data_IF_103378144006
#
_entry.id   IF_103378144006
#
_cell.length_a   1.000
_cell.length_b   1.000
_cell.length_c   1.000
_cell.angle_alpha   90.00
_cell.angle_beta   90.00
_cell.angle_gamma   90.00
#
_symmetry.space_group_name_H-M   'P 1'
#
loop_
_entity.id
_entity.type
_entity.pdbx_description
1 polymer ?
#
# COMPACT_ATOMS: atom_id res chain seq x y z
N UNK A 1 58.85 49.00 0.06
CA UNK A 1 58.52 47.86 1.05
C UNK A 1 57.89 46.72 0.42
N UNK A 2 58.43 45.64 -0.25
CA UNK A 2 58.01 44.53 -0.58
C UNK A 2 57.24 43.62 0.24
N UNK A 3 56.34 43.14 -0.05
CA UNK A 3 55.69 42.02 0.83
C UNK A 3 55.78 40.90 -0.20
N UNK A 4 55.59 39.30 0.64
CA UNK A 4 56.30 38.29 -0.56
C UNK A 4 55.56 37.73 -0.66
N UNK A 5 55.41 36.85 -1.71
CA UNK A 5 54.11 36.09 -2.31
C UNK A 5 54.46 34.69 -1.31
N UNK A 6 53.50 34.04 -0.61
CA UNK A 6 53.47 32.17 -0.81
C UNK A 6 53.28 31.21 -1.65
N UNK A 7 53.58 30.65 -1.97
CA UNK A 7 53.18 29.69 -2.92
C UNK A 7 52.59 28.64 -2.41
N UNK A 8 51.74 28.35 -2.83
CA UNK A 8 50.87 27.39 -2.35
C UNK A 8 51.13 26.13 -3.05
N UNK A 9 52.25 24.91 -2.71
CA UNK A 9 51.83 23.46 -3.68
C UNK A 9 51.09 22.91 -3.15
N UNK A 10 50.30 22.64 -4.71
CA UNK A 10 48.80 21.54 -5.18
C UNK A 10 49.83 20.36 -5.02
N UNK A 11 49.22 19.20 -3.44
CA UNK A 11 49.65 18.31 -3.20
C UNK A 11 48.49 17.69 -4.40
N UNK A 12 48.77 16.44 -5.27
CA UNK A 12 47.97 15.81 -6.25
C UNK A 12 47.18 14.89 -5.29
N UNK A 13 45.67 15.15 -6.05
CA UNK A 13 44.48 14.07 -4.82
C UNK A 13 44.77 12.72 -5.07
N UNK A 14 45.18 11.92 -3.87
CA UNK A 14 45.70 10.61 -4.38
C UNK A 14 44.48 9.73 -3.43
N UNK A 15 43.19 10.38 -3.20
CA UNK A 15 42.12 9.39 -2.72
C UNK A 15 41.13 9.28 -3.58
N UNK A 16 41.03 9.16 -5.15
CA UNK A 16 40.75 8.69 -5.84
C UNK A 16 40.43 7.23 -6.48
N UNK A 17 41.70 7.06 -6.45
CA UNK A 17 42.32 5.78 -7.14
C UNK A 17 41.68 4.34 -5.74
N UNK A 18 41.92 4.47 -4.37
CA UNK A 18 41.15 3.77 -3.14
C UNK A 18 39.83 3.18 -3.43
N UNK A 19 39.52 4.06 -3.73
CA UNK A 19 37.22 3.46 -3.75
C UNK A 19 36.87 2.72 -4.81
N UNK A 20 37.76 2.81 -5.92
CA UNK A 20 37.28 1.79 -6.97
C UNK A 20 37.78 0.77 -7.26
N UNK A 21 39.39 0.28 -5.86
CA UNK A 21 39.44 -1.25 -6.48
C UNK A 21 39.14 -2.05 -4.94
N UNK A 22 38.62 -1.44 -4.10
CA UNK A 22 37.87 -1.58 -2.91
C UNK A 22 36.23 -2.02 -3.61
N UNK A 23 35.49 -1.52 -4.42
CA UNK A 23 34.62 -1.98 -5.00
C UNK A 23 34.55 -3.17 -6.01
N UNK A 24 35.62 -3.54 -6.41
CA UNK A 24 36.08 -4.73 -7.38
C UNK A 24 36.38 -5.51 -6.27
N UNK A 25 36.67 -5.82 -4.92
CA UNK A 25 37.18 -6.88 -4.31
C UNK A 25 36.33 -7.52 -3.92
N UNK A 26 34.87 -6.64 -3.70
CA UNK A 26 33.51 -7.45 -3.04
C UNK A 26 32.78 -8.09 -3.68
N UNK A 27 33.20 -8.44 -5.25
CA UNK A 27 32.34 -8.70 -6.18
C UNK A 27 33.04 -10.61 -6.71
N UNK A 28 34.19 -10.67 -5.87
CA UNK A 28 34.56 -11.92 -5.74
C UNK A 28 33.76 -12.96 -5.38
N UNK A 29 33.82 -13.94 -6.53
CA UNK A 29 32.64 -15.11 -6.30
C UNK A 29 32.31 -15.83 -5.70
N UNK A 30 32.01 -16.22 -4.75
CA UNK A 30 31.92 -17.25 -3.44
C UNK A 30 31.59 -18.03 -4.60
N UNK A 31 32.52 -18.88 -4.41
CA UNK A 31 32.30 -20.32 -4.92
C UNK A 31 31.06 -20.88 -4.88
N UNK A 32 30.30 -21.44 -5.96
CA UNK A 32 28.57 -22.06 -5.78
C UNK A 32 28.93 -23.54 -5.39
N UNK A 33 30.31 -24.00 -4.80
CA UNK A 33 30.28 -25.31 -4.82
C UNK A 33 30.32 -25.30 -3.21
N UNK A 34 29.63 -24.49 -2.70
CA UNK A 34 29.49 -24.55 -1.01
C UNK A 34 27.75 -24.73 -0.80
N UNK A 35 26.63 -24.84 -1.74
CA UNK A 35 25.64 -24.96 -0.87
C UNK A 35 25.06 -26.29 -0.89
N UNK A 36 24.57 -26.58 0.45
CA UNK A 36 24.47 -27.66 1.00
C UNK A 36 22.98 -27.80 0.49
N UNK A 37 22.74 -29.12 -0.12
CA UNK A 37 21.96 -29.71 -1.49
C UNK A 37 20.64 -30.01 -0.65
N UNK A 38 20.17 -29.28 0.33
CA UNK A 38 18.98 -29.54 0.92
C UNK A 38 18.94 -27.66 1.36
N UNK A 39 18.73 -26.78 0.58
CA UNK A 39 17.86 -25.56 0.37
C UNK A 39 16.07 -25.76 0.23
N UNK A 40 15.53 -25.46 1.68
CA UNK A 40 14.42 -25.36 1.92
C UNK A 40 13.32 -25.26 0.65
N UNK A 41 13.09 -26.22 0.06
CA UNK A 41 12.20 -26.48 -1.50
C UNK A 41 10.77 -25.24 -0.76
N UNK A 42 10.60 -24.91 0.37
CA UNK A 42 9.50 -23.81 0.59
C UNK A 42 10.04 -22.52 1.51
N UNK A 43 10.10 -21.74 0.74
CA UNK A 43 10.81 -20.12 1.57
C UNK A 43 9.34 -19.50 2.42
N UNK A 44 9.23 -19.23 3.37
CA UNK A 44 8.38 -18.44 4.14
C UNK A 44 8.72 -17.76 5.84
N UNK A 45 9.85 -17.05 5.34
CA UNK A 45 10.05 -15.77 6.06
C UNK A 45 8.82 -14.89 5.98
N UNK A 46 8.20 -14.17 7.07
CA UNK A 46 7.16 -13.09 7.61
C UNK A 46 8.00 -12.02 7.73
N UNK A 47 7.17 -10.88 7.13
CA UNK A 47 7.26 -9.78 7.37
C UNK A 47 7.33 -9.13 8.77
N UNK A 48 6.11 -9.91 9.59
CA UNK A 48 6.00 -9.40 11.14
C UNK A 48 6.02 -10.56 11.91
N UNK A 49 5.58 -11.79 11.57
CA UNK A 49 5.67 -12.93 12.34
C UNK A 49 4.52 -13.86 11.37
N UNK A 50 4.27 -14.88 11.41
CA UNK A 50 4.04 -16.24 11.11
C UNK A 50 1.85 -15.92 11.52
N UNK A 51 2.11 -15.83 13.03
CA UNK A 51 0.75 -15.66 13.09
C UNK A 51 -0.34 -14.39 12.79
N UNK A 52 0.82 -13.43 13.22
CA UNK A 52 0.28 -11.92 12.58
C UNK A 52 0.48 -11.83 11.03
N UNK A 53 0.61 -11.97 10.49
CA UNK A 53 1.18 -12.40 8.65
C UNK A 53 -0.09 -13.27 8.17
N UNK A 54 -0.34 -13.97 9.38
CA UNK A 54 -1.66 -15.36 9.17
C UNK A 54 -3.04 -14.55 8.82
N UNK A 55 -3.19 -14.07 9.87
CA UNK A 55 -4.08 -13.23 10.42
C UNK A 55 -4.72 -12.07 9.58
N UNK A 56 -3.64 -11.22 9.74
CA UNK A 56 -3.58 -9.91 9.20
C UNK A 56 -3.37 -9.36 8.27
N UNK A 57 -2.56 -9.93 7.47
CA UNK A 57 -1.67 -9.50 5.92
C UNK A 57 -2.85 -10.25 4.82
N UNK A 58 -2.55 -11.33 5.47
CA UNK A 58 -2.75 -12.54 4.30
C UNK A 58 -4.56 -12.42 4.60
N UNK A 59 -4.85 -13.15 5.56
CA UNK A 59 -6.52 -13.50 6.48
C UNK A 59 -7.19 -12.16 6.64
N UNK A 60 -6.57 -10.92 6.14
CA UNK A 60 -7.58 -9.91 5.97
C UNK A 60 -8.34 -10.18 5.05
N UNK A 61 -7.71 -10.90 4.24
CA UNK A 61 -8.81 -11.52 2.74
C UNK A 61 -10.48 -11.72 3.35
N UNK A 62 -9.96 -12.70 4.10
CA UNK A 62 -11.57 -13.29 4.83
C UNK A 62 -12.48 -12.01 5.50
N UNK A 63 -12.34 -10.87 5.72
CA UNK A 63 -12.58 -10.00 6.03
C UNK A 63 -13.44 -9.01 4.88
N UNK A 64 -12.77 -9.05 3.68
CA UNK A 64 -13.05 -8.74 2.54
C UNK A 64 -14.22 -9.79 1.92
N UNK A 65 -14.30 -10.90 1.82
CA UNK A 65 -14.92 -12.20 1.91
C UNK A 65 -16.23 -12.32 2.53
N UNK A 66 -16.30 -11.78 3.84
CA UNK A 66 -17.41 -11.53 4.36
C UNK A 66 -17.97 -10.15 4.44
N UNK A 67 -17.68 -9.55 4.20
CA UNK A 67 -18.65 -8.11 3.69
C UNK A 67 -19.06 -8.38 2.18
N UNK A 68 -18.10 -9.29 1.26
CA UNK A 68 -19.05 -9.94 0.40
C UNK A 68 -20.10 -10.52 0.34
N UNK A 69 -19.95 -11.63 1.32
CA UNK A 69 -21.20 -12.33 1.41
C UNK A 69 -22.33 -11.95 2.55
N UNK A 70 -22.31 -11.13 3.65
CA UNK A 70 -22.85 -10.16 4.14
C UNK A 70 -23.60 -9.64 3.24
N UNK A 71 -23.23 -8.38 2.41
CA UNK A 71 -24.21 -8.46 0.88
C UNK A 71 -24.77 -8.61 -0.28
N UNK A 72 -23.92 -9.71 -0.68
CA UNK A 72 -24.33 -10.10 -1.77
C UNK A 72 -25.28 -11.52 -1.41
N UNK A 73 -25.16 -12.51 -0.47
CA UNK A 73 -26.10 -13.34 0.37
C UNK A 73 -26.70 -13.41 1.30
N UNK A 74 -26.72 -12.75 2.65
CA UNK A 74 -26.85 -12.51 3.46
C UNK A 74 -28.25 -10.98 3.25
N UNK A 75 -28.05 -10.42 2.22
CA UNK A 75 -28.74 -9.39 1.97
C UNK A 75 -28.82 -8.05 3.21
N UNK A 76 -27.34 -7.80 3.55
CA UNK A 76 -27.36 -6.92 4.11
C UNK A 76 -27.40 -5.43 3.67
N UNK A 77 -28.49 -4.73 4.19
CA UNK A 77 -27.94 -3.32 3.44
C UNK A 77 -27.32 -2.79 2.81
N UNK A 78 -26.80 -2.36 2.21
CA UNK A 78 -25.08 -1.37 1.43
C UNK A 78 -24.67 -0.30 2.57
N UNK A 79 -25.98 0.31 3.24
CA UNK A 79 -26.24 1.41 3.60
C UNK A 79 -25.15 1.44 5.12
N UNK A 80 -25.84 0.38 5.71
CA UNK A 80 -25.36 -0.51 6.91
C UNK A 80 -23.99 -0.82 7.24
N UNK A 81 -23.64 -1.51 6.02
CA UNK A 81 -22.43 -2.52 5.44
C UNK A 81 -20.92 -1.03 5.35
N UNK A 82 -21.73 -0.14 4.61
CA UNK A 82 -21.10 1.55 4.45
C UNK A 82 -20.47 2.20 5.83
N UNK A 83 -21.55 2.61 6.50
CA UNK A 83 -21.14 2.99 7.58
C UNK A 83 -20.31 1.92 8.90
N UNK A 84 -20.58 1.03 8.70
CA UNK A 84 -19.76 0.09 9.18
C UNK A 84 -17.95 0.00 9.09
N UNK A 85 -18.21 0.26 7.92
CA UNK A 85 -16.62 0.35 6.99
C UNK A 85 -16.17 1.91 7.08
N UNK A 86 -16.72 2.61 6.82
CA UNK A 86 -16.18 3.94 6.47
C UNK A 86 -15.74 4.41 8.23
N UNK A 87 -16.80 4.28 8.88
CA UNK A 87 -16.16 4.74 10.18
C UNK A 87 -15.19 3.82 11.28
N UNK A 88 -15.56 2.07 11.32
CA UNK A 88 -14.53 1.02 11.47
C UNK A 88 -13.27 1.06 10.92
N UNK A 89 -13.33 1.04 9.52
CA UNK A 89 -11.85 0.40 8.87
C UNK A 89 -11.46 2.09 8.27
N UNK A 90 -12.23 2.29 7.17
CA UNK A 90 -11.07 3.66 6.50
C UNK A 90 -10.93 4.77 7.26
N UNK A 91 -11.82 5.24 7.98
CA UNK A 91 -11.34 6.59 8.57
C UNK A 91 -10.17 6.22 9.65
N UNK A 92 -10.14 4.95 10.52
CA UNK A 92 -9.49 4.25 11.49
C UNK A 92 -8.07 3.97 10.68
N UNK A 93 -8.05 4.03 9.49
CA UNK A 93 -6.89 3.91 8.53
C UNK A 93 -6.09 4.69 8.32
N UNK A 94 -7.00 5.99 8.07
CA UNK A 94 -6.30 7.42 7.64
C UNK A 94 -5.66 8.02 9.00
N UNK A 95 -6.27 7.69 10.58
CA UNK A 95 -5.59 7.56 11.59
C UNK A 95 -4.01 6.88 11.56
N UNK A 96 -4.08 5.95 11.00
CA UNK A 96 -2.78 4.98 11.12
C UNK A 96 -1.93 5.75 10.26
N UNK A 97 -1.95 6.59 9.42
CA UNK A 97 -0.89 7.67 8.48
C UNK A 97 -0.88 8.84 9.34
N UNK A 98 -1.90 9.05 10.19
CA UNK A 98 -1.74 10.31 10.81
C UNK A 98 -0.75 10.26 12.47
N UNK A 99 -1.11 9.02 12.83
CA UNK A 99 0.14 8.51 14.03
C UNK A 99 1.01 8.46 14.15
N UNK A 100 1.74 8.27 12.75
CA UNK A 100 2.66 7.90 12.58
C UNK A 100 3.66 9.63 11.68
N UNK A 101 3.21 10.34 11.30
CA UNK A 101 3.48 11.65 10.83
C UNK A 101 2.95 12.82 11.69
N UNK A 102 1.99 13.54 11.78
CA UNK A 102 1.19 14.40 12.60
C UNK A 102 1.34 14.30 13.57
N UNK A 103 1.74 12.96 14.36
CA UNK A 103 1.35 13.14 15.72
C UNK A 103 2.79 12.83 16.49
N UNK A 104 3.34 12.45 15.31
CA UNK A 104 4.70 11.75 15.72
C UNK A 104 5.47 13.38 15.87
N UNK A 105 5.98 13.87 16.81
CA UNK A 105 6.61 15.28 16.87
C UNK A 105 8.11 15.10 16.41
N UNK A 106 9.07 13.92 16.16
CA UNK A 106 10.07 14.00 14.95
C UNK A 106 9.97 13.93 13.76
N UNK A 107 9.03 13.33 13.31
CA UNK A 107 8.72 13.04 11.90
C UNK A 107 7.49 14.21 11.40
N UNK A 108 6.71 15.30 12.34
CA UNK A 108 6.46 16.45 12.32
C UNK A 108 7.63 17.85 12.33
N UNK A 109 8.56 17.55 12.97
CA UNK A 109 9.80 18.46 12.35
C UNK A 109 10.28 18.04 11.58
N UNK A 110 11.29 17.38 11.31
CA UNK A 110 11.74 16.55 10.08
C UNK A 110 11.15 16.84 8.77
N UNK A 111 9.54 17.07 8.61
CA UNK A 111 8.61 16.72 7.92
C UNK A 111 7.65 17.86 7.70
N UNK A 112 8.00 19.07 8.19
CA UNK A 112 7.24 19.95 8.09
C UNK A 112 5.91 20.37 7.27
N UNK A 113 7.29 20.68 5.78
CA UNK A 113 6.71 21.56 4.82
C UNK A 113 6.21 20.80 3.71
N UNK A 114 6.69 18.71 4.09
CA UNK A 114 5.76 17.89 3.41
C UNK A 114 4.08 17.72 3.58
N UNK A 115 3.94 17.66 5.23
CA UNK A 115 3.21 17.55 5.81
C UNK A 115 1.90 18.45 5.61
N UNK A 116 2.59 19.53 6.40
CA UNK A 116 1.10 20.66 6.65
C UNK A 116 0.87 20.90 5.30
N UNK A 117 2.37 20.78 4.12
CA UNK A 117 1.91 21.55 2.79
C UNK A 117 0.99 20.73 1.84
N UNK A 118 1.09 19.50 1.94
CA UNK A 118 0.23 18.82 1.14
C UNK A 118 -1.04 18.60 2.45
N UNK A 119 -1.33 18.88 3.46
CA UNK A 119 -2.69 18.96 3.87
C UNK A 119 -3.64 20.19 3.34
N UNK A 120 -2.64 21.24 3.66
CA UNK A 120 -3.19 22.66 2.80
C UNK A 120 -3.87 22.48 1.56
N UNK A 121 -2.72 22.10 0.59
CA UNK A 121 -2.88 21.48 -0.76
C UNK A 121 -4.51 20.86 -1.15
N UNK A 122 -4.18 19.21 -0.42
CA UNK A 122 -5.65 18.86 -0.79
C UNK A 122 -6.94 18.88 0.22
N UNK A 123 -6.82 19.68 1.04
CA UNK A 123 -8.34 20.25 1.69
C UNK A 123 -8.45 21.66 0.85
N UNK A 124 -7.88 22.19 0.03
CA UNK A 124 -8.34 23.37 -0.71
C UNK A 124 -8.23 22.66 -2.29
N UNK A 125 -7.78 21.45 -2.69
CA UNK A 125 -7.34 21.20 -4.06
C UNK A 125 -9.56 20.07 -4.41
N UNK A 126 -9.64 19.60 -3.34
CA UNK A 126 -11.41 19.17 -3.34
C UNK A 126 -12.27 19.86 -3.73
N UNK A 127 -12.78 20.81 -2.73
CA UNK A 127 -13.47 22.11 -3.05
C UNK A 127 -13.37 22.70 -4.48
N UNK A 128 -11.64 22.99 -4.51
CA UNK A 128 -11.17 23.75 -6.22
C UNK A 128 -11.72 22.99 -7.33
N UNK A 129 -11.74 21.52 -6.93
CA UNK A 129 -12.45 20.59 -8.51
C UNK A 129 -14.03 20.65 -7.86
N UNK A 130 -14.27 20.67 -7.29
CA UNK A 130 -15.68 20.88 -7.14
C UNK A 130 -16.46 21.84 -7.65
N UNK A 131 -15.70 23.46 -7.47
CA UNK A 131 -16.30 24.74 -8.56
C UNK A 131 -15.90 24.41 -10.18
N UNK A 132 -14.90 23.40 -10.36
CA UNK A 132 -14.57 23.34 -11.80
C UNK A 132 -15.43 22.17 -12.80
N UNK A 133 -15.21 21.33 -11.90
CA UNK A 133 -15.78 20.06 -12.57
C UNK A 133 -17.20 19.23 -11.76
N UNK A 134 -17.24 19.61 -10.68
CA UNK A 134 -18.40 19.36 -9.91
C UNK A 134 -18.20 17.85 -9.14
N UNK A 135 -18.98 17.39 -8.35
CA UNK A 135 -19.17 16.61 -7.09
C UNK A 135 -18.69 15.28 -8.09
N UNK A 136 -19.27 14.80 -9.08
CA UNK A 136 -18.81 13.29 -10.24
C UNK A 136 -17.01 13.49 -10.46
N UNK A 137 -16.62 14.31 -10.74
CA UNK A 137 -15.08 14.32 -11.51
C UNK A 137 -14.12 14.33 -10.03
N UNK A 138 -14.74 14.91 -8.99
CA UNK A 138 -13.78 14.75 -7.73
C UNK A 138 -14.11 13.33 -7.16
N UNK A 139 -14.95 12.54 -7.35
CA UNK A 139 -15.41 11.40 -6.65
C UNK A 139 -14.54 10.17 -7.69
N UNK A 140 -14.45 10.23 -8.99
CA UNK A 140 -13.96 9.28 -9.73
C UNK A 140 -12.04 9.96 -9.71
N UNK A 141 -12.06 10.95 -9.67
CA UNK A 141 -10.34 10.88 -9.37
C UNK A 141 -9.99 10.06 -7.85
N UNK A 142 -10.73 10.52 -6.70
CA UNK A 142 -10.72 10.45 -5.34
C UNK A 142 -10.97 8.48 -5.08
N UNK A 143 -11.68 7.81 -5.99
CA UNK A 143 -11.88 6.70 -6.27
C UNK A 143 -10.89 5.97 -6.92
N UNK A 144 -10.09 6.64 -8.38
CA UNK A 144 -9.01 5.89 -9.26
C UNK A 144 -7.62 5.80 -7.86
N UNK A 145 -8.07 7.01 -7.45
CA UNK A 145 -6.86 6.80 -6.97
C UNK A 145 -6.59 6.33 -5.55
N UNK A 146 -7.56 5.82 -4.30
CA UNK A 146 -8.15 4.93 -3.78
C UNK A 146 -7.43 3.97 -4.18
N UNK A 147 -7.95 3.55 -5.29
CA UNK A 147 -8.10 1.77 -5.84
C UNK A 147 -6.30 1.60 -6.25
N UNK A 148 -5.99 2.52 -7.04
CA UNK A 148 -4.38 2.56 -7.48
C UNK A 148 -3.19 2.69 -5.98
N UNK A 149 -3.83 3.02 -5.01
CA UNK A 149 -3.41 2.83 -3.57
C UNK A 149 -3.68 1.34 -2.86
N UNK A 150 -4.98 1.15 -3.24
CA UNK A 150 -4.70 -0.36 -2.64
C UNK A 150 -3.35 -1.56 -3.58
N UNK A 151 -3.90 -1.33 -4.72
CA UNK A 151 -3.48 -1.99 -5.55
C UNK A 151 -1.59 -1.94 -5.18
N UNK A 152 -1.30 -0.94 -4.82
CA UNK A 152 0.04 -0.24 -4.68
C UNK A 152 0.75 -0.82 -3.44
N UNK A 153 -0.33 -0.81 -2.08
CA UNK A 153 0.18 -1.61 -1.08
C UNK A 153 0.42 -2.90 -1.19
N UNK A 154 -0.62 -3.29 -1.76
CA UNK A 154 -0.45 -5.32 -2.13
C UNK A 154 0.68 -5.39 -2.75
N UNK A 155 1.44 -4.68 -3.74
CA UNK A 155 1.99 -4.42 -4.68
C UNK A 155 3.42 -4.40 -3.01
N UNK A 156 3.56 -3.61 -2.38
CA UNK A 156 4.45 -3.56 -1.57
C UNK A 156 4.45 -4.54 -0.74
N UNK A 157 3.33 -5.25 -0.31
CA UNK A 157 3.61 -6.56 0.75
C UNK A 157 4.03 -7.20 -0.10
N UNK A 158 3.71 -7.77 -1.57
CA UNK A 158 4.16 -8.57 -1.93
C UNK A 158 6.39 -8.24 -2.15
N UNK A 159 6.04 -7.02 -1.82
CA UNK A 159 7.69 -6.56 -2.14
C UNK A 159 8.63 -6.97 -0.91
N UNK A 160 7.73 -6.77 -0.19
CA UNK A 160 8.38 -7.24 1.35
C UNK A 160 8.70 -8.80 1.57
N UNK A 161 7.74 -9.87 0.94
CA UNK A 161 7.81 -10.92 1.19
C UNK A 161 8.99 -11.52 0.64
N UNK A 162 9.24 -10.68 -0.67
CA UNK A 162 10.36 -11.02 -1.59
C UNK A 162 11.77 -11.03 -1.53
N UNK A 163 11.70 -9.68 -0.45
CA UNK A 163 12.77 -9.23 0.32
C UNK A 163 13.36 -10.28 1.35
N UNK A 164 12.16 -10.83 2.42
CA UNK A 164 12.61 -11.53 3.47
C UNK A 164 12.59 -12.83 2.93
N UNK A 165 12.38 -13.27 1.50
CA UNK A 165 12.60 -14.82 1.25
C UNK A 165 13.39 -15.03 0.07
N UNK A 166 14.45 -13.42 -0.15
CA UNK A 166 15.53 -13.50 -0.82
C UNK A 166 14.87 -13.78 -2.49
N UNK A 167 13.59 -13.63 -3.17
CA UNK A 167 13.14 -13.84 -4.61
C UNK A 167 13.00 -12.48 -5.07
N UNK A 168 14.82 -12.43 -5.42
CA UNK A 168 14.68 -11.10 -6.10
C UNK A 168 14.63 -10.97 -7.70
N UNK A 169 14.97 -12.05 -8.23
CA UNK A 169 14.99 -11.98 -9.66
C UNK A 169 14.31 -11.01 -10.31
N UNK A 170 15.17 -10.62 -11.52
CA UNK A 170 14.80 -9.38 -12.03
C UNK A 170 13.41 -9.88 -12.67
N UNK A 171 13.42 -10.71 -13.54
CA UNK A 171 12.27 -11.58 -14.28
C UNK A 171 10.97 -11.61 -13.77
N UNK A 172 11.30 -12.50 -12.17
CA UNK A 172 10.27 -12.85 -11.58
C UNK A 172 9.99 -11.80 -10.92
N UNK A 173 10.46 -11.14 -10.48
CA UNK A 173 10.00 -9.44 -10.11
C UNK A 173 9.12 -8.93 -11.12
N UNK A 174 9.71 -9.03 -12.35
CA UNK A 174 8.77 -8.04 -13.23
C UNK A 174 7.47 -8.97 -13.37
N UNK A 175 7.49 -10.28 -13.72
CA UNK A 175 6.25 -11.21 -13.55
C UNK A 175 5.51 -10.84 -12.46
N UNK A 176 5.69 -11.23 -11.72
CA UNK A 176 5.07 -10.92 -10.10
C UNK A 176 4.30 -9.14 -10.31
N UNK A 177 5.20 -8.46 -10.68
CA UNK A 177 4.41 -6.82 -10.86
C UNK A 177 3.16 -7.18 -11.45
N UNK A 178 3.80 -7.85 -12.91
CA UNK A 178 2.88 -7.54 -14.20
C UNK A 178 1.53 -8.38 -13.40
N UNK A 179 1.74 -9.32 -13.25
CA UNK A 179 0.36 -10.68 -12.82
C UNK A 179 -0.62 -9.88 -11.70
N UNK A 180 0.37 -9.72 -10.28
CA UNK A 180 -0.55 -8.97 -9.65
C UNK A 180 -1.31 -7.71 -10.17
N UNK A 181 -0.49 -6.90 -11.53
CA UNK A 181 -1.32 -5.56 -11.32
C UNK A 181 -2.56 -6.05 -12.88
N UNK A 182 -2.15 -6.88 -13.35
CA UNK A 182 -3.42 -7.55 -14.28
C UNK A 182 -4.75 -8.23 -13.68
N UNK A 183 -4.78 -9.03 -12.57
CA UNK A 183 -5.48 -9.31 -12.59
C UNK A 183 -5.79 -8.63 -11.21
N UNK A 184 -5.82 -7.84 -10.65
CA UNK A 184 -6.49 -6.63 -9.69
C UNK A 184 -7.41 -5.85 -10.53
N UNK A 185 -6.40 -5.64 -11.69
CA UNK A 185 -7.29 -4.08 -12.90
C UNK A 185 -8.05 -4.19 -13.26
N UNK A 186 -7.95 -5.61 -14.14
CA UNK A 186 -8.80 -5.77 -14.83
C UNK A 186 -9.94 -6.11 -14.44
N UNK A 187 -10.85 -6.63 -13.49
CA UNK A 187 -11.85 -6.96 -12.65
C UNK A 187 -13.17 -5.65 -12.91
N UNK A 188 -12.22 -4.90 -12.21
CA UNK A 188 -12.91 -3.29 -11.92
C UNK A 188 -13.38 -2.61 -13.43
N UNK A 189 -12.13 -2.68 -14.51
CA UNK A 189 -12.43 -2.18 -15.85
C UNK A 189 -12.98 -2.88 -16.82
N UNK A 190 -12.62 -4.57 -16.08
CA UNK A 190 -14.16 -5.15 -16.94
C UNK A 190 -15.36 -4.45 -16.74
N UNK A 191 -15.66 -4.45 -15.28
CA UNK A 191 -17.36 -4.34 -14.78
C UNK A 191 -17.24 -2.75 -15.20
N UNK A 192 -16.72 -1.53 -15.10
CA UNK A 192 -17.07 0.11 -15.01
C UNK A 192 -16.80 0.36 -16.53
N UNK A 193 -15.81 -0.29 -16.93
CA UNK A 193 -15.42 0.17 -18.30
C UNK A 193 -16.21 -0.63 -19.53
N UNK A 194 -16.57 -1.80 -19.50
CA UNK A 194 -16.79 -2.32 -20.62
C UNK A 194 -18.56 -3.21 -20.53
N UNK A 195 -18.92 -3.42 -19.12
CA UNK A 195 -20.11 -3.86 -18.86
C UNK A 195 -21.16 -2.78 -18.14
N UNK A 196 -20.55 -1.83 -17.36
CA UNK A 196 -21.54 -0.54 -16.66
C UNK A 196 -20.86 0.67 -16.40
N UNK A 197 -20.67 1.00 -17.71
CA UNK A 197 -20.27 2.18 -17.89
C UNK A 197 -21.02 3.08 -17.14
N UNK A 198 -22.37 3.14 -17.14
CA UNK A 198 -23.28 4.00 -16.71
C UNK A 198 -23.29 3.91 -14.95
N UNK A 199 -22.77 3.04 -14.27
CA UNK A 199 -22.39 3.46 -12.87
C UNK A 199 -21.42 4.68 -12.50
N UNK A 200 -20.57 4.70 -13.16
CA UNK A 200 -19.25 6.07 -13.23
C UNK A 200 -19.93 7.00 -14.42
N UNK A 201 -21.45 6.94 -15.04
CA UNK A 201 -21.64 7.93 -15.56
C UNK A 201 -21.24 8.35 -16.81
N UNK A 202 -20.17 7.34 -17.19
CA UNK A 202 -19.69 6.93 -18.51
C UNK A 202 -20.54 6.78 -19.88
N UNK A 203 -20.58 7.65 -20.80
CA UNK A 203 -21.04 7.47 -22.43
C UNK A 203 -20.60 6.63 -23.05
N UNK A 204 -19.44 5.95 -22.96
CA UNK A 204 -18.73 5.02 -23.81
C UNK A 204 -18.55 3.50 -23.11
N UNK A 205 -18.53 2.72 -23.78
CA UNK A 205 -17.70 1.49 -23.38
C UNK A 205 -16.79 0.56 -23.87
N UNK A 206 -16.04 0.17 -23.57
CA UNK A 206 -14.81 -0.59 -24.71
C UNK A 206 -15.00 -1.68 -24.44
N UNK A 207 -16.96 -2.53 -24.56
CA UNK A 207 -17.00 -3.59 -24.78
C UNK A 207 -16.44 -4.44 -26.38
N UNK A 208 -16.13 -3.78 -27.23
CA UNK A 208 -15.80 -4.33 -28.58
C UNK A 208 -14.14 -4.54 -28.13
N UNK A 209 -13.73 -4.26 -27.73
CA UNK A 209 -12.26 -4.43 -27.06
C UNK A 209 -11.93 -5.89 -26.13
N UNK A 210 -13.22 -6.16 -25.66
CA UNK A 210 -13.30 -7.24 -24.61
C UNK A 210 -12.76 -8.55 -24.83
N UNK A 211 -12.58 -9.16 -25.74
CA UNK A 211 -11.54 -10.37 -26.35
C UNK A 211 -10.24 -9.77 -26.19
N UNK A 212 -9.88 -8.50 -26.82
CA UNK A 212 -8.64 -8.58 -26.75
C UNK A 212 -8.20 -8.33 -25.15
N UNK A 213 -8.68 -7.90 -24.17
CA UNK A 213 -8.60 -7.77 -22.89
C UNK A 213 -8.33 -9.42 -22.35
N UNK A 214 -9.15 -10.18 -22.83
CA UNK A 214 -9.21 -11.95 -21.85
C UNK A 214 -8.06 -12.82 -22.63
N UNK A 215 -7.90 -12.20 -23.84
CA UNK A 215 -6.25 -12.53 -24.51
C UNK A 215 -5.20 -12.19 -23.53
N UNK A 216 -5.16 -10.70 -23.56
CA UNK A 216 -4.14 -10.43 -22.35
C UNK A 216 -3.96 -11.00 -21.20
N UNK A 217 -5.33 -11.57 -20.24
CA UNK A 217 -5.54 -11.85 -19.15
C UNK A 217 -5.28 -13.33 -19.25
N UNK A 218 -6.06 -13.91 -20.21
CA UNK A 218 -5.21 -15.61 -20.89
C UNK A 218 -3.82 -15.87 -20.43
N UNK A 219 -2.93 -15.03 -21.46
CA UNK A 219 -1.71 -14.76 -21.86
C UNK A 219 -0.60 -14.21 -20.44
N UNK A 220 -1.32 -13.82 -19.50
CA UNK A 220 -0.67 -13.32 -18.48
C UNK A 220 -0.60 -14.26 -17.58
N UNK A 221 -1.93 -15.19 -17.23
CA UNK A 221 -2.18 -15.95 -16.75
C UNK A 221 -1.07 -17.21 -16.86
N UNK A 222 -1.19 -17.73 -18.49
CA UNK A 222 -0.16 -19.12 -19.09
C UNK A 222 1.42 -18.54 -18.69
N UNK A 223 1.64 -17.39 -19.05
CA UNK A 223 3.29 -16.95 -19.00
C UNK A 223 3.65 -17.12 -17.17
N UNK A 224 2.96 -16.48 -16.56
CA UNK A 224 2.74 -16.38 -15.38
C UNK A 224 3.16 -17.98 -14.90
N UNK A 225 2.23 -19.09 -14.77
CA UNK A 225 1.92 -20.10 -14.44
C UNK A 225 3.36 -21.02 -14.97
N UNK A 226 3.36 -20.49 -16.45
CA UNK A 226 4.70 -21.90 -17.01
C UNK A 226 5.98 -21.35 -15.93
N UNK A 227 6.42 -19.87 -15.78
CA UNK A 227 7.30 -19.43 -15.37
C UNK A 227 7.23 -20.41 -13.76
N UNK A 228 6.42 -19.89 -13.45
CA UNK A 228 6.24 -20.94 -11.69
C UNK A 228 6.54 -22.51 -12.11
N UNK A 229 5.61 -23.22 -13.10
CA UNK A 229 6.16 -24.18 -13.12
C UNK A 229 7.99 -24.71 -13.52
N UNK A 230 8.60 -23.72 -14.18
CA UNK A 230 9.90 -23.84 -14.57
C UNK A 230 10.81 -23.85 -13.29
N UNK A 231 10.15 -22.90 -12.55
CA UNK A 231 11.21 -22.69 -11.21
C UNK A 231 10.77 -23.92 -10.49
N UNK A 232 10.07 -24.40 -10.13
CA UNK A 232 9.53 -25.73 -9.32
C UNK A 232 10.43 -26.97 -9.91
N UNK A 233 10.52 -26.70 -11.48
CA UNK A 233 11.37 -28.05 -12.00
C UNK A 233 13.01 -27.59 -11.93
N UNK A 234 13.06 -26.82 -11.82
CA UNK A 234 14.55 -25.97 -11.59
C UNK A 234 15.03 -26.22 -9.93
N UNK A 235 14.25 -26.92 -9.24
CA UNK A 235 14.15 -26.37 -7.64
C UNK A 235 14.61 -25.32 -6.96
N UNK A 236 14.13 -24.27 -7.66
CA UNK A 236 14.29 -22.62 -6.97
C UNK A 236 13.09 -22.52 -5.75
N UNK A 237 13.49 -21.97 -4.62
CA UNK A 237 12.64 -22.25 -3.80
C UNK A 237 11.23 -21.12 -3.68
N UNK A 238 10.09 -21.80 -2.89
CA UNK A 238 8.83 -21.42 -3.45
C UNK A 238 8.47 -20.06 -2.50
N UNK A 239 7.88 -18.86 -2.77
CA UNK A 239 8.02 -18.61 -1.59
C UNK A 239 6.29 -18.08 -0.88
N UNK A 240 6.05 -19.03 -0.25
CA UNK A 240 5.15 -19.26 0.07
C UNK A 240 4.25 -17.88 0.68
N UNK A 241 4.53 -16.76 1.74
CA UNK A 241 3.43 -15.67 1.95
C UNK A 241 3.20 -15.04 0.56
N UNK A 242 4.28 -14.29 -0.29
CA UNK A 242 3.61 -14.18 -1.76
C UNK A 242 2.62 -14.80 -2.23
N UNK A 243 2.77 -16.40 -2.74
CA UNK A 243 1.54 -16.90 -2.90
C UNK A 243 0.22 -17.27 -2.41
N UNK A 244 0.19 -16.65 -0.98
CA UNK A 244 -0.51 -17.06 0.03
C UNK A 244 -1.38 -15.22 -0.17
N UNK A 245 -0.49 -14.26 -0.42
CA UNK A 245 -1.31 -12.89 -0.27
C UNK A 245 -2.21 -12.66 -1.35
N UNK A 246 -1.67 -13.49 -2.75
CA UNK A 246 -2.24 -13.91 -4.07
C UNK A 246 -3.53 -14.03 -3.86
N UNK A 247 -3.58 -15.58 -3.55
CA UNK A 247 -5.01 -16.97 -2.96
C UNK A 247 -5.57 -15.73 -2.62
N UNK A 248 -5.32 -15.00 -1.48
CA UNK A 248 -6.57 -13.81 -0.87
C UNK A 248 -6.71 -12.96 -1.70
N UNK A 249 -6.13 -12.24 -2.64
CA UNK A 249 -6.47 -10.77 -2.64
C UNK A 249 -6.80 -11.21 -4.41
N UNK A 250 -6.46 -12.08 -4.90
CA UNK A 250 -6.62 -12.25 -6.31
C UNK A 250 -8.13 -12.28 -6.59
N UNK A 251 -8.31 -13.80 -6.00
CA UNK A 251 -10.02 -14.15 -6.50
C UNK A 251 -11.14 -12.80 -5.68
N UNK A 252 -10.72 -12.42 -4.27
CA UNK A 252 -11.44 -11.36 -3.52
C UNK A 252 -11.66 -10.27 -4.73
N UNK A 253 -10.84 -9.74 -5.50
CA UNK A 253 -11.29 -8.57 -6.65
C UNK A 253 -12.37 -9.28 -7.51
N UNK A 254 -11.98 -10.18 -8.38
CA UNK A 254 -13.05 -10.96 -9.31
C UNK A 254 -14.13 -11.18 -8.69
N UNK A 255 -14.35 -12.03 -7.37
CA UNK A 255 -15.61 -11.82 -7.21
C UNK A 255 -16.11 -10.96 -6.38
N UNK A 256 -15.53 -9.66 -6.15
CA UNK A 256 -16.13 -8.74 -5.40
C UNK A 256 -17.01 -7.63 -6.80
N UNK A 257 -16.04 -7.51 -8.02
CA UNK A 257 -16.25 -6.90 -9.28
C UNK A 257 -17.21 -8.18 -10.02
N UNK A 258 -17.45 -8.75 -9.87
CA UNK A 258 -18.33 -10.01 -10.45
C UNK A 258 -19.80 -9.86 -10.01
N UNK A 259 -20.38 -9.25 -8.83
CA UNK A 259 -21.14 -9.75 -8.10
C UNK A 259 -21.45 -8.39 -7.37
N UNK A 260 -20.56 -7.28 -6.85
CA UNK A 260 -21.21 -5.86 -6.26
C UNK A 260 -21.29 -4.84 -7.39
N UNK A 261 -21.86 -4.11 -6.97
CA UNK A 261 -22.14 -2.42 -7.48
C UNK A 261 -20.66 -1.81 -7.17
N UNK A 262 -20.55 -1.09 -7.47
CA UNK A 262 -19.41 0.15 -7.22
C UNK A 262 -19.53 0.34 -5.48
N UNK A 263 -20.94 0.78 -4.96
CA UNK A 263 -20.90 0.92 -3.77
C UNK A 263 -20.33 -0.37 -2.63
N UNK A 264 -20.75 -1.24 -2.86
CA UNK A 264 -20.12 -2.43 -2.41
C UNK A 264 -18.66 -2.93 -2.39
N UNK A 265 -18.07 -2.55 -3.77
CA UNK A 265 -17.06 -2.93 -4.26
C UNK A 265 -15.67 -2.27 -3.85
N UNK A 266 -16.04 -0.90 -3.48
CA UNK A 266 -15.24 -0.21 -2.70
C UNK A 266 -14.43 -0.54 -1.16
N UNK A 267 -15.83 -0.89 -0.26
CA UNK A 267 -15.56 -1.57 1.01
C UNK A 267 -15.09 -2.72 1.23
N UNK A 268 -15.64 -3.66 0.10
CA UNK A 268 -14.85 -4.86 0.35
C UNK A 268 -13.79 -4.89 -0.43
N UNK A 269 -13.10 -4.81 -1.12
CA UNK A 269 -11.60 -4.16 -1.72
C UNK A 269 -10.71 -4.10 -0.17
N UNK A 270 -10.85 -2.56 0.22
CA UNK A 270 -10.40 -1.38 0.82
C UNK A 270 -10.63 -2.00 2.34
N UNK A 271 -11.32 -2.85 3.07
CA UNK A 271 -11.12 -3.64 3.96
C UNK A 271 -9.97 -4.55 4.58
N UNK A 272 -9.95 -5.09 3.38
CA UNK A 272 -8.65 -6.07 3.44
C UNK A 272 -7.07 -4.90 3.53
N UNK A 273 -7.01 -4.12 2.74
CA UNK A 273 -6.26 -3.08 2.66
C UNK A 273 -6.28 -2.36 3.86
N UNK A 274 -7.25 -2.02 4.69
CA UNK A 274 -7.16 -1.73 6.42
C UNK A 274 -6.25 -1.89 7.03
N UNK A 275 -7.07 -3.44 6.85
CA UNK A 275 -6.56 -4.31 8.17
C UNK A 275 -4.81 -4.75 7.59
N UNK A 276 -4.51 -4.88 6.61
CA UNK A 276 -2.97 -5.10 6.67
C UNK A 276 -2.38 -2.98 6.70
N UNK A 277 -2.80 -2.87 6.72
CA UNK A 277 -2.34 -1.32 7.78
C UNK A 277 -2.14 -1.36 8.45
N UNK A 278 -3.11 -1.52 9.43
CA UNK A 278 -3.21 -1.50 10.80
C UNK A 278 -2.02 -2.19 11.13
N UNK A 279 -2.07 -3.76 10.85
CA UNK A 279 -0.94 -4.43 11.58
C UNK A 279 0.49 -4.06 11.22
N UNK A 280 0.19 -3.25 10.21
CA UNK A 280 2.24 -2.60 9.50
C UNK A 280 2.01 -1.53 10.27
N UNK A 281 1.21 -0.69 10.78
CA UNK A 281 1.24 0.51 11.62
C UNK A 281 1.55 0.41 13.13
N UNK A 282 0.69 -0.68 13.52
CA UNK A 282 0.76 -1.26 14.92
C UNK A 282 2.00 -1.63 15.12
N UNK A 283 3.07 -2.84 14.31
CA UNK A 283 4.21 -3.34 14.54
C UNK A 283 5.35 -2.10 14.51
N UNK A 284 4.88 -1.01 13.70
CA UNK A 284 6.55 0.19 13.62
C UNK A 284 5.87 0.59 14.67
N UNK A 285 4.95 1.42 15.02
CA UNK A 285 4.56 2.60 16.10
C UNK A 285 5.08 1.69 17.69
N UNK A 286 4.83 0.12 17.57
CA UNK A 286 5.16 0.03 18.68
C UNK A 286 6.75 -0.72 18.81
N UNK A 287 7.11 -0.53 18.11
CA UNK A 287 8.62 -0.73 17.56
C UNK A 287 9.62 0.64 17.87
N UNK A 288 8.89 1.63 17.03
CA UNK A 288 9.15 2.90 17.01
C UNK A 288 9.38 3.58 18.77
N UNK A 289 7.75 3.63 19.33
CA UNK A 289 7.77 4.42 20.41
C UNK A 289 8.17 3.87 21.72
N UNK A 290 8.92 2.45 21.86
CA UNK A 290 9.09 2.36 22.84
C UNK A 290 10.51 2.58 23.78
N UNK A 291 11.46 3.84 22.93
CA UNK A 291 12.23 4.36 23.26
C UNK A 291 12.00 5.64 22.65
N UNK A 292 12.47 6.74 23.62
CA UNK A 292 12.65 8.47 23.07
C UNK A 292 10.58 8.78 23.85
N UNK A 293 10.49 10.11 23.93
CA UNK A 293 9.96 11.19 23.71
C UNK A 293 9.34 11.57 22.33
N UNK A 294 7.97 11.39 21.44
CA UNK A 294 7.75 10.99 20.51
C UNK A 294 6.26 11.74 20.78
N UNK A 295 5.58 12.27 21.51
CA UNK A 295 4.72 13.22 21.93
C UNK A 295 3.21 12.15 22.75
N UNK A 296 2.37 12.39 23.00
CA UNK A 296 1.53 12.04 23.99
C UNK A 296 0.70 10.87 22.88
N UNK A 297 0.10 11.22 21.95
CA UNK A 297 -0.61 10.46 20.73
C UNK A 297 0.21 9.24 20.50
N UNK A 298 1.65 9.04 20.00
CA UNK A 298 2.55 8.38 19.89
C UNK A 298 2.61 7.08 20.44
N UNK A 299 2.67 7.59 22.65
CA UNK A 299 3.10 7.29 23.72
C UNK A 299 1.60 6.16 24.14
N UNK A 300 0.76 6.45 23.98
CA UNK A 300 -0.49 5.78 24.20
C UNK A 300 -0.73 5.15 23.09
N UNK A 301 -0.58 5.24 22.14
CA UNK A 301 -0.86 4.26 20.98
C UNK A 301 -0.29 2.92 20.59
N UNK A 302 1.41 3.41 21.32
CA UNK A 302 2.08 2.12 21.31
C UNK A 302 1.94 0.81 22.45
N UNK A 303 1.40 1.79 23.70
CA UNK A 303 1.00 0.96 25.22
C UNK A 303 0.57 -0.09 24.65
N UNK A 304 -0.59 -0.25 24.06
CA UNK A 304 -1.68 -1.93 23.64
C UNK A 304 -2.56 -1.13 22.56
N UNK A 305 -2.64 -2.31 22.01
CA UNK A 305 -3.70 -2.41 20.60
C UNK A 305 -4.68 -1.89 20.98
N UNK A 306 -5.34 -2.29 21.80
CA UNK A 306 -6.56 -1.89 22.36
C UNK A 306 -7.14 -0.19 22.61
N UNK A 307 -5.97 0.46 23.04
CA UNK A 307 -5.73 1.99 22.85
C UNK A 307 -5.28 2.34 21.52
N UNK A 308 -5.02 1.53 21.17
CA UNK A 308 -4.36 1.95 19.67
C UNK A 308 -5.82 2.07 18.23
N UNK A 309 -6.58 1.00 18.79
CA UNK A 309 -7.72 1.08 18.59
C UNK A 309 -9.05 2.03 18.58
N UNK A 310 -9.03 2.59 20.30
CA UNK A 310 -9.97 3.21 21.12
C UNK A 310 -9.46 4.68 20.26
N UNK A 311 -8.32 5.08 20.18
CA UNK A 311 -7.97 6.52 19.54
C UNK A 311 -7.99 6.35 18.11
N UNK A 312 -7.93 5.38 17.13
CA UNK A 312 -8.11 5.65 16.13
C UNK A 312 -9.71 5.51 15.85
N UNK A 313 -10.83 4.76 16.69
CA UNK A 313 -12.08 4.99 16.28
C UNK A 313 -12.71 6.06 16.79
N UNK A 314 -11.97 6.42 17.61
CA UNK A 314 -12.13 8.28 18.48
C UNK A 314 -12.03 9.08 17.32
N UNK A 315 -11.18 9.22 16.48
CA UNK A 315 -9.64 9.87 15.40
C UNK A 315 -11.10 9.47 13.96
N UNK A 316 -11.37 8.03 13.71
CA UNK A 316 -12.29 8.15 12.61
C UNK A 316 -13.46 8.69 12.71
N UNK A 317 -14.26 8.01 14.49
CA UNK A 317 -15.78 9.34 14.39
C UNK A 317 -15.80 10.89 14.27
N UNK A 318 -14.69 11.25 15.00
CA UNK A 318 -14.81 13.16 14.95
C UNK A 318 -14.45 13.22 13.04
N UNK A 319 -13.95 12.74 12.25
CA UNK A 319 -13.98 13.31 11.20
C UNK A 319 -15.00 12.95 10.02
N UNK A 320 -15.51 11.41 10.24
CA UNK A 320 -16.13 10.61 9.44
C UNK A 320 -17.24 11.19 9.80
N UNK A 321 -17.90 11.03 10.69
CA UNK A 321 -19.37 11.48 11.12
C UNK A 321 -20.07 13.08 10.45
N UNK A 322 -18.93 13.96 11.36
CA UNK A 322 -19.67 15.58 10.41
C UNK A 322 -19.83 15.44 9.02
N UNK A 323 -18.26 14.95 8.49
CA UNK A 323 -17.82 14.58 7.14
C UNK A 323 -19.28 13.98 6.27
N UNK A 324 -19.71 13.18 6.75
CA UNK A 324 -20.87 12.26 5.94
C UNK A 324 -22.41 13.40 6.22
N UNK A 325 -22.73 14.31 6.76
CA UNK A 325 -23.77 14.76 7.07
C UNK A 325 -23.22 16.29 6.57
N UNK A 326 -22.45 16.86 7.05
CA UNK A 326 -22.03 18.29 5.85
C UNK A 326 -21.78 18.11 4.33
N UNK A 327 -21.20 16.77 4.43
CA UNK A 327 -20.73 16.32 2.83
C UNK A 327 -22.59 15.81 1.97
N UNK A 328 -23.41 15.91 2.78
CA UNK A 328 -24.57 15.72 1.76
C UNK A 328 -24.86 17.36 1.87
N UNK A 329 -25.71 18.48 3.09
CA UNK A 329 -25.59 19.32 2.80
C UNK A 329 -24.58 20.22 1.78
N UNK A 330 -23.48 19.95 1.59
CA UNK A 330 -22.67 20.83 0.91
C UNK A 330 -21.28 19.96 -0.23
N UNK A 331 -21.70 20.57 -1.24
CA UNK A 331 -20.61 19.86 -2.58
C UNK A 331 -19.28 19.99 -1.80
N UNK A 332 -19.09 21.61 -1.64
CA UNK A 332 -17.62 22.12 -1.07
C UNK A 332 -17.23 21.31 0.04
N UNK A 333 -18.53 21.26 1.58
CA UNK A 333 -17.91 20.53 2.33
C UNK A 333 -17.41 18.86 1.91
N UNK A 334 -18.47 18.28 1.50
CA UNK A 334 -17.80 16.85 0.42
C UNK A 334 -16.71 16.94 0.30
N UNK A 335 -16.01 18.11 -1.16
CA UNK A 335 -14.47 18.21 -1.29
C UNK A 335 -13.86 18.50 -0.02
N UNK A 336 -14.15 19.09 0.85
CA UNK A 336 -12.88 19.58 1.85
C UNK A 336 -13.09 17.66 2.69
N UNK A 337 -14.04 17.41 2.83
CA UNK A 337 -13.32 16.23 3.82
C UNK A 337 -12.70 14.92 2.91
N UNK A 338 -12.61 14.83 1.26
CA UNK A 338 -11.92 14.29 0.55
C UNK A 338 -10.73 14.31 0.59
N UNK A 339 -9.96 15.83 1.54
CA UNK A 339 -9.15 15.90 1.38
C UNK A 339 -7.74 14.95 2.43
N UNK A 340 -9.12 14.68 3.61
CA UNK A 340 -8.63 13.36 4.59
C UNK A 340 -7.60 11.93 3.69
N UNK A 341 -8.81 11.88 2.52
CA UNK A 341 -8.05 11.01 1.66
C UNK A 341 -6.92 10.90 0.51
N UNK A 342 -6.87 12.17 0.23
CA UNK A 342 -6.24 12.84 -0.81
C UNK A 342 -5.25 12.64 -0.31
N UNK A 343 -4.50 13.13 1.04
CA UNK A 343 -3.30 13.95 1.24
C UNK A 343 -2.78 12.27 2.16
N UNK A 344 -3.93 11.25 2.81
CA UNK A 344 -3.26 9.92 3.29
C UNK A 344 -2.25 8.83 1.62
N UNK A 345 -3.13 9.38 0.60
CA UNK A 345 -2.78 8.20 -0.50
C UNK A 345 -1.70 9.25 -1.30
N UNK A 346 -1.43 10.52 -0.73
CA UNK A 346 0.13 11.12 -1.45
C UNK A 346 1.31 10.85 -0.02
N UNK A 347 0.96 10.98 1.29
CA UNK A 347 1.91 10.50 2.21
C UNK A 347 2.42 9.53 2.39
N UNK A 348 1.88 8.50 2.23
CA UNK A 348 1.83 7.11 2.12
C UNK A 348 2.70 6.41 1.01
N UNK A 349 2.65 7.53 -0.23
CA UNK A 349 3.48 7.38 -1.19
C UNK A 349 4.99 7.64 -0.80
N UNK A 350 5.02 8.29 -0.02
CA UNK A 350 6.24 9.60 0.71
C UNK A 350 6.55 8.55 1.27
N UNK A 351 5.96 8.49 2.85
CA UNK A 351 6.52 8.01 4.24
C UNK A 351 7.12 6.14 4.19
N UNK A 352 6.65 5.52 3.41
CA UNK A 352 6.62 4.06 3.07
C UNK A 352 8.11 3.52 2.16
N UNK A 353 9.10 4.38 2.20
CA UNK A 353 10.38 4.38 1.55
C UNK A 353 10.93 3.25 2.00
N UNK A 354 11.12 2.11 2.47
CA UNK A 354 11.98 1.10 3.20
C UNK A 354 13.34 0.82 2.62
N UNK A 355 13.80 1.29 1.59
CA UNK A 355 14.59 1.00 0.80
C UNK A 355 15.64 2.16 0.87
N UNK A 356 15.05 3.76 1.30
CA UNK A 356 15.77 5.05 1.48
C UNK A 356 15.81 5.22 3.21
N UNK A 357 15.00 4.87 4.07
CA UNK A 357 15.07 5.45 4.98
C UNK A 357 15.16 4.22 6.35
N UNK A 358 16.08 4.74 6.72
CA UNK A 358 17.11 3.18 7.61
C UNK A 358 16.16 3.17 9.07
N UNK A 359 15.59 4.40 9.97
CA UNK A 359 15.09 3.81 10.64
C UNK A 359 13.58 3.23 10.60
N UNK A 360 12.83 3.37 9.53
CA UNK A 360 11.69 2.59 8.88
C UNK A 360 12.16 0.86 8.62
N UNK A 361 13.42 0.86 8.07
CA UNK A 361 14.16 -0.74 8.05
C UNK A 361 14.16 -0.89 9.40
N UNK A 362 14.82 -0.73 10.79
CA UNK A 362 14.79 -1.00 11.40
C UNK A 362 13.54 -1.04 12.36
N UNK A 363 12.40 -0.20 12.24
CA UNK A 363 11.23 -0.25 12.74
C UNK A 363 10.13 -1.70 12.34
N UNK A 364 10.29 -2.12 11.17
CA UNK A 364 10.00 -3.04 10.69
C UNK A 364 10.87 -4.42 10.55
N UNK A 365 12.37 -4.15 11.44
CA UNK A 365 13.14 -5.27 11.01
C UNK A 365 13.27 -5.93 9.88
N UNK A 366 13.52 -5.29 9.06
CA UNK A 366 13.97 -5.21 7.51
C UNK A 366 15.41 -5.38 7.49
N UNK A 367 16.69 -5.67 8.26
CA UNK A 367 17.95 -6.35 8.50
C UNK A 367 18.56 -7.09 7.45
#
# INVERSE_FOLDING_TARGET
MRSPESSVSREPDARRGCKLDALAAVTQAVPQSVLPSSAPRWAHRWIIGRGVDLTFVIGSALAGYAYLVANVALHVPISLLWWFWSVGFDGTHIFGMASRTFFDAEARQRNRTLLFGSAAFFFALGPALILIGGKAVLAMIVAVWAYYHVIRQHYGFMVLYKVKNRDLAKTDSFLDRWFLGVMTVFPPFHRFFIHHPEELGLKFSFARMEPFFWVLVAATVVVYTGRQVLRIRRGDPINVPKFLLFAGVIPLHWLTFAYMSWMGAVPTVTIVHNLQYHALIWFHNRNRYRVGDHGLVPKAVSRSLLNYVLVALVFSALYRVPGFHLGQASDLAFGFFCGFGLTHYYLDSKIWRVRSDPGLRQALQMA
#
